data_IF_109250644140
#
_entry.id   IF_109250644140
#
_cell.length_a   1.000
_cell.length_b   1.000
_cell.length_c   1.000
_cell.angle_alpha   90.00
_cell.angle_beta   90.00
_cell.angle_gamma   90.00
#
_symmetry.space_group_name_H-M   'P 1'
#
loop_
_entity.id
_entity.type
_entity.pdbx_description
1 polymer ?
#
# COMPACT_ATOMS: atom_id res chain seq x y z
N UNK A 1 17.71 2.20 9.20
CA UNK A 1 17.48 1.04 8.81
C UNK A 1 16.00 0.63 9.39
N UNK A 2 16.46 0.97 10.97
CA UNK A 2 15.15 1.13 12.00
C UNK A 2 13.84 2.02 11.56
N UNK A 3 14.29 3.15 10.69
CA UNK A 3 13.32 3.83 10.69
C UNK A 3 12.62 3.89 9.48
N UNK A 4 13.06 2.96 8.71
CA UNK A 4 11.95 2.41 7.60
C UNK A 4 10.91 1.23 7.89
N UNK A 5 11.81 0.66 8.77
CA UNK A 5 10.61 -0.21 9.17
C UNK A 5 9.77 0.02 9.96
N UNK A 6 10.09 1.39 10.81
CA UNK A 6 9.11 1.70 11.67
C UNK A 6 7.75 2.46 10.97
N UNK A 7 8.44 3.13 10.05
CA UNK A 7 7.41 3.49 8.85
C UNK A 7 6.26 2.67 8.29
N UNK A 8 7.20 1.49 7.60
CA UNK A 8 6.11 0.41 7.10
C UNK A 8 5.18 0.04 8.16
N UNK A 9 5.60 -0.23 8.91
CA UNK A 9 4.61 -0.74 10.16
C UNK A 9 3.57 -0.10 10.45
N UNK A 10 4.19 1.25 10.93
CA UNK A 10 2.51 2.41 10.86
C UNK A 10 1.62 2.59 10.22
N UNK A 11 2.49 2.23 8.49
CA UNK A 11 1.68 1.97 7.25
C UNK A 11 0.64 0.76 6.98
N UNK A 12 1.20 -0.17 7.13
CA UNK A 12 0.30 -1.27 7.46
C UNK A 12 -0.68 -1.44 8.69
N UNK A 13 -0.43 -0.99 9.76
CA UNK A 13 -1.78 -0.65 10.89
C UNK A 13 -2.01 0.03 10.65
N UNK A 14 -1.87 1.63 9.59
CA UNK A 14 -2.82 2.50 8.98
C UNK A 14 -4.24 1.36 8.08
N UNK A 15 -3.46 0.82 7.23
CA UNK A 15 -4.21 -0.23 6.40
C UNK A 15 -5.19 -1.05 6.40
N UNK A 16 -4.43 -1.83 7.63
CA UNK A 16 -5.17 -2.98 8.56
C UNK A 16 -4.47 -4.24 7.64
N UNK A 17 -4.04 -4.12 6.81
CA UNK A 17 -2.94 -5.10 5.76
C UNK A 17 -1.98 -5.05 5.54
N UNK A 18 -1.03 -6.03 5.11
CA UNK A 18 -0.24 -5.73 4.52
C UNK A 18 0.50 -5.54 3.08
N UNK A 19 0.76 -4.33 2.57
CA UNK A 19 0.57 -4.18 1.22
C UNK A 19 1.69 -4.97 0.40
N UNK A 20 2.74 -5.50 0.94
CA UNK A 20 3.30 -6.36 0.15
C UNK A 20 2.63 -7.71 -0.32
N UNK A 21 1.75 -7.97 0.42
CA UNK A 21 0.84 -8.96 0.58
C UNK A 21 -0.32 -8.90 -0.43
N UNK A 22 -0.66 -7.76 -0.60
CA UNK A 22 -1.80 -7.05 -1.34
C UNK A 22 -2.04 -7.58 -2.89
N UNK A 23 -3.21 -8.48 -3.31
CA UNK A 23 -3.63 -8.74 -4.39
C UNK A 23 -4.60 -8.47 -5.00
N UNK A 24 -4.85 -7.63 -6.14
CA UNK A 24 -6.36 -7.04 -6.56
C UNK A 24 -7.07 -8.49 -6.73
N UNK A 25 -7.86 -8.36 -6.57
CA UNK A 25 -8.72 -9.71 -7.06
C UNK A 25 -9.88 -8.70 -7.96
N UNK A 26 -9.94 -7.34 -7.95
CA UNK A 26 -11.25 -6.86 -8.82
C UNK A 26 -11.42 -6.95 -10.38
N UNK A 27 -12.37 -6.35 -11.18
CA UNK A 27 -12.48 -6.39 -12.15
C UNK A 27 -10.75 -5.90 -13.23
N UNK A 28 -10.49 -6.17 -14.44
CA UNK A 28 -9.49 -5.87 -14.89
C UNK A 28 -9.37 -4.31 -15.42
N UNK A 29 -11.01 -3.82 -15.57
CA UNK A 29 -11.18 -2.16 -15.97
C UNK A 29 -11.28 -1.71 -14.57
N UNK A 30 -10.83 -0.38 -14.45
CA UNK A 30 -10.52 0.58 -13.27
C UNK A 30 -12.43 0.71 -13.46
N UNK A 31 -13.34 0.63 -12.46
CA UNK A 31 -14.15 0.30 -11.49
C UNK A 31 -14.33 1.20 -10.35
N UNK A 32 -14.52 3.14 -10.46
CA UNK A 32 -14.73 4.12 -9.68
C UNK A 32 -15.73 3.39 -8.32
N UNK A 33 -16.45 2.20 -8.83
CA UNK A 33 -17.37 2.06 -7.53
C UNK A 33 -16.61 1.03 -6.71
N UNK A 34 -15.64 0.90 -6.89
CA UNK A 34 -14.67 -0.13 -6.18
C UNK A 34 -13.34 0.78 -5.17
N UNK A 35 -13.80 0.94 -4.12
CA UNK A 35 -12.92 1.36 -3.61
C UNK A 35 -11.56 1.33 -3.07
N UNK A 36 -10.78 2.31 -3.41
CA UNK A 36 -9.16 1.82 -3.75
C UNK A 36 -8.89 1.81 -2.33
N UNK A 37 -7.69 0.43 -1.21
CA UNK A 37 -7.94 0.01 -0.08
C UNK A 37 -6.46 0.89 -0.01
N UNK A 38 -6.24 1.65 -0.93
CA UNK A 38 -4.53 2.54 -0.92
C UNK A 38 -4.79 4.19 0.01
N UNK A 39 -6.40 4.15 -0.96
CA UNK A 39 -6.83 5.38 -0.86
C UNK A 39 -6.62 6.30 0.75
N UNK A 40 -6.85 5.29 1.74
CA UNK A 40 -6.64 6.30 3.13
C UNK A 40 -4.53 7.04 3.25
N UNK A 41 -4.16 6.23 2.68
CA UNK A 41 -2.75 7.11 2.61
C UNK A 41 -2.00 8.52 2.20
N UNK A 42 -1.48 8.87 2.20
CA UNK A 42 -1.04 10.15 2.34
C UNK A 42 -0.27 9.49 0.68
N UNK A 43 -0.08 11.24 -0.29
CA UNK A 43 0.80 10.63 -0.97
C UNK A 43 2.33 10.26 -0.91
N UNK A 44 2.96 10.68 0.85
CA UNK A 44 4.18 10.56 1.11
C UNK A 44 4.04 9.00 1.32
N UNK A 45 3.14 8.57 1.98
CA UNK A 45 3.03 7.01 2.28
C UNK A 45 3.08 6.26 1.19
N UNK A 46 2.39 6.69 0.20
CA UNK A 46 2.29 5.60 -1.41
C UNK A 46 3.62 5.68 -1.58
N UNK A 47 4.36 6.92 -1.92
CA UNK A 47 5.27 7.28 -2.05
C UNK A 47 6.79 6.38 -1.48
N UNK A 48 6.47 6.66 -0.02
CA UNK A 48 7.47 5.73 0.57
C UNK A 48 7.45 3.89 0.47
N UNK A 49 6.11 3.34 -0.02
CA UNK A 49 5.61 2.25 -0.30
C UNK A 49 6.62 1.31 -1.67
N UNK A 50 6.26 2.53 -2.08
CA UNK A 50 6.63 2.51 -3.95
C UNK A 50 8.49 2.38 -3.63
N UNK A 51 9.00 3.09 -3.88
CA UNK A 51 9.94 3.24 -3.62
C UNK A 51 11.42 2.81 -2.98
N UNK A 52 10.35 2.24 -1.92
CA UNK A 52 10.98 1.02 -1.19
C UNK A 52 10.52 -0.38 -1.62
N UNK A 53 9.99 -0.75 -2.70
CA UNK A 53 9.44 -2.12 -3.23
C UNK A 53 8.49 -2.56 -2.90
N UNK A 54 7.21 -1.62 -1.72
CA UNK A 54 6.23 -2.88 -0.77
C UNK A 54 5.07 -2.86 -1.47
N UNK A 55 5.11 -2.40 -2.80
CA UNK A 55 3.98 -2.51 -3.54
C UNK A 55 3.98 -3.49 -5.29
N UNK A 56 5.19 -3.78 -5.42
CA UNK A 56 6.17 -4.48 -6.05
C UNK A 56 6.79 -5.54 -5.86
N UNK A 57 6.35 -6.55 -5.49
CA UNK A 57 7.76 -7.86 -4.85
C UNK A 57 8.00 -8.32 -6.30
N UNK A 58 9.21 -7.96 -6.56
CA UNK A 58 9.77 -8.76 -7.82
C UNK A 58 10.14 -10.50 -7.50
#
# INVERSE_FOLDING_TARGET
MMEKEKEYKRICEKLGFVPSEYKYDGPVEEDDSIPNPFSVLTIEEGRFLYENGYLNPR
#
